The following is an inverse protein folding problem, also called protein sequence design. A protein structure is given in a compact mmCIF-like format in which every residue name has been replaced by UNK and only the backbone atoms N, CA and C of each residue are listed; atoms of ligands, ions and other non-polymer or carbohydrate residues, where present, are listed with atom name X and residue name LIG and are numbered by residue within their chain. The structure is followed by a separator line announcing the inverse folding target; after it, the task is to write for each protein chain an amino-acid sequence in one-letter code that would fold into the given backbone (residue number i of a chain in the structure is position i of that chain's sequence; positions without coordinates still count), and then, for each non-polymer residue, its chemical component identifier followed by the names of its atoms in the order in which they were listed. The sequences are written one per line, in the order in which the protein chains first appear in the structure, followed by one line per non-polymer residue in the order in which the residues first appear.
data_IF_154361601939
#
_entry.id   IF_154361601939
#
_cell.length_a   1.000
_cell.length_b   1.000
_cell.length_c   1.000
_cell.angle_alpha   90.00
_cell.angle_beta   90.00
_cell.angle_gamma   90.00
#
_symmetry.space_group_name_H-M   'P 1'
#
loop_
_entity.id
_entity.type
_entity.pdbx_description
1 polymer ?
#
# COMPACT_ATOMS: atom_id res chain seq x y z
N UNK A 1 17.25 -27.94 8.79
CA UNK A 1 17.32 -27.93 10.20
C UNK A 1 18.31 -27.16 11.25
N UNK A 2 19.65 -27.60 10.82
CA UNK A 2 20.80 -27.14 11.37
C UNK A 2 20.57 -25.10 11.39
N UNK A 3 20.26 -24.90 10.21
CA UNK A 3 20.04 -23.55 9.73
C UNK A 3 18.67 -22.66 10.89
N UNK A 4 17.39 -23.63 10.98
CA UNK A 4 16.71 -23.27 12.15
C UNK A 4 17.00 -23.26 13.38
N UNK A 5 18.25 -23.77 13.88
CA UNK A 5 18.59 -24.20 15.45
C UNK A 5 19.57 -22.99 15.38
N UNK A 6 20.25 -22.75 15.00
CA UNK A 6 21.26 -21.48 14.28
C UNK A 6 19.91 -19.80 14.49
N UNK A 7 19.33 -19.98 14.11
CA UNK A 7 18.32 -18.63 14.21
C UNK A 7 17.95 -18.69 15.57
N UNK A 8 16.95 -19.93 16.01
CA UNK A 8 16.66 -19.87 17.05
C UNK A 8 17.70 -19.44 18.34
N UNK A 9 19.01 -19.67 18.38
CA UNK A 9 20.02 -19.43 19.30
C UNK A 9 20.26 -18.20 19.20
N UNK A 10 19.90 -17.60 18.17
CA UNK A 10 19.82 -15.58 17.82
C UNK A 10 18.67 -14.86 18.59
N UNK A 11 18.59 -14.23 20.13
CA UNK A 11 17.74 -13.26 20.63
C UNK A 11 17.22 -12.76 20.00
N UNK A 12 17.35 -11.98 18.64
CA UNK A 12 16.18 -11.89 17.84
C UNK A 12 15.97 -12.78 16.57
N UNK A 13 14.96 -13.88 17.24
CA UNK A 13 14.38 -14.75 16.69
C UNK A 13 14.69 -14.39 14.99
N UNK A 14 15.29 -14.48 13.82
CA UNK A 14 15.05 -14.53 12.53
C UNK A 14 13.62 -15.37 12.18
N UNK A 15 13.08 -16.11 12.65
CA UNK A 15 12.20 -17.02 12.63
C UNK A 15 10.65 -15.64 12.74
N UNK A 16 10.74 -14.88 13.49
CA UNK A 16 9.93 -13.67 13.92
C UNK A 16 9.97 -13.22 12.46
N UNK A 17 11.34 -12.52 12.66
CA UNK A 17 11.51 -11.59 10.94
C UNK A 17 11.23 -12.36 9.73
N UNK A 18 11.37 -13.30 9.38
CA UNK A 18 10.92 -14.00 8.47
C UNK A 18 9.27 -14.30 8.31
N UNK A 19 8.34 -14.27 9.49
CA UNK A 19 7.34 -14.49 9.20
C UNK A 19 6.67 -12.82 9.25
N UNK A 20 7.41 -12.02 9.61
CA UNK A 20 7.02 -10.82 9.71
C UNK A 20 7.08 -10.22 7.70
N UNK A 21 8.32 -10.70 7.34
CA UNK A 21 8.51 -10.24 6.03
C UNK A 21 7.37 -11.03 5.30
N UNK A 22 6.77 -11.84 5.71
CA UNK A 22 5.92 -12.82 4.64
C UNK A 22 4.65 -12.59 5.09
N UNK A 23 3.98 -11.99 6.01
CA UNK A 23 2.42 -10.80 6.01
C UNK A 23 3.22 -9.58 5.40
N UNK A 24 3.79 -8.93 5.53
CA UNK A 24 4.27 -7.72 4.59
C UNK A 24 3.81 -8.31 3.12
N UNK A 25 4.79 -9.48 2.89
CA UNK A 25 4.39 -9.83 1.41
C UNK A 25 3.13 -9.95 0.76
N UNK A 26 2.52 -10.57 2.10
CA UNK A 26 1.09 -11.09 1.86
C UNK A 26 0.25 -9.65 1.70
N UNK A 27 0.33 -8.33 2.50
CA UNK A 27 -0.68 -8.18 2.45
C UNK A 27 -0.08 -6.71 1.26
N UNK A 28 0.76 -6.57 0.80
CA UNK A 28 1.24 -6.19 -0.34
C UNK A 28 0.25 -6.83 -1.40
N UNK A 29 0.75 -7.87 -1.66
CA UNK A 29 -0.12 -8.94 -2.51
C UNK A 29 -1.87 -8.67 -2.47
N UNK A 30 -2.57 -8.13 -1.03
CA UNK A 30 -3.65 -8.04 -1.20
C UNK A 30 -4.30 -6.38 -1.47
N UNK A 31 -3.00 -5.53 -1.16
CA UNK A 31 -3.60 -4.44 -1.83
C UNK A 31 -3.39 -4.27 -2.87
N UNK A 32 -2.78 -4.88 -3.88
CA UNK A 32 -2.18 -4.22 -5.10
C UNK A 32 -3.69 -5.24 -5.76
N UNK A 33 -3.82 -6.18 -5.16
CA UNK A 33 -5.41 -7.50 -5.68
C UNK A 33 -6.54 -6.37 -5.57
N UNK A 34 -6.84 -5.68 -4.48
CA UNK A 34 -7.80 -4.78 -4.59
C UNK A 34 -7.95 -3.48 -5.03
N UNK A 35 -6.87 -3.40 -5.32
CA UNK A 35 -6.38 -1.83 -6.35
C UNK A 35 -6.88 -2.37 -7.67
N UNK A 36 -6.28 -3.41 -8.36
CA UNK A 36 -6.65 -4.26 -9.32
C UNK A 36 -7.97 -4.18 -9.79
N UNK A 37 -9.04 -4.37 -9.00
CA UNK A 37 -10.02 -4.80 -9.04
C UNK A 37 -10.63 -3.86 -8.80
N UNK A 38 -10.17 -2.80 -8.59
CA UNK A 38 -11.35 -1.25 -8.63
C UNK A 38 -10.99 -0.58 -9.96
N UNK A 39 -9.26 -1.41 -10.43
CA UNK A 39 -9.26 -0.37 -12.28
C UNK A 39 -10.28 -1.11 -12.85
N UNK A 40 -10.51 -2.49 -12.73
CA UNK A 40 -11.20 -3.22 -13.47
C UNK A 40 -12.34 -2.42 -13.76
N UNK A 41 -13.27 -2.47 -12.64
CA UNK A 41 -14.60 -2.55 -12.38
C UNK A 41 -14.25 -0.76 -13.07
N UNK A 42 -13.61 0.01 -12.82
CA UNK A 42 -13.57 1.49 -13.48
C UNK A 42 -13.21 1.19 -14.88
N UNK A 43 -12.87 0.22 -15.51
CA UNK A 43 -12.29 0.17 -17.05
C UNK A 43 -13.74 0.04 -17.18
N UNK A 44 -14.03 -1.75 -16.97
CA UNK A 44 -15.63 -1.78 -17.64
C UNK A 44 -16.50 -0.77 -17.31
N UNK A 45 -16.80 0.19 -16.16
CA UNK A 45 -17.57 1.27 -16.45
C UNK A 45 -17.57 2.04 -17.81
N UNK A 46 -16.35 1.95 -17.85
CA UNK A 46 -15.90 3.19 -18.92
C UNK A 46 -15.65 2.34 -20.36
N UNK A 47 -16.53 1.64 -20.71
CA UNK A 47 -15.74 0.46 -21.87
C UNK A 47 -16.91 1.40 -23.08
N UNK A 48 -17.50 1.57 -22.73
CA UNK A 48 -18.00 2.71 -23.92
C UNK A 48 -18.14 3.73 -24.53
N UNK A 49 -17.30 4.37 -23.50
CA UNK A 49 -16.74 5.87 -23.79
C UNK A 49 -15.11 5.40 -24.96
N UNK A 50 -15.64 5.78 -26.40
CA UNK A 50 -14.90 5.29 -27.45
C UNK A 50 -14.62 6.94 -28.26
N UNK A 51 -13.71 6.10 -29.25
CA UNK A 51 -13.43 7.48 -30.04
C UNK A 51 -14.07 7.15 -31.32
N UNK A 52 -13.84 8.13 -32.46
CA UNK A 52 -14.53 7.64 -33.89
C UNK A 52 -14.04 6.51 -33.95
N UNK A 53 -13.48 5.66 -33.88
CA UNK A 53 -12.44 4.82 -34.61
C UNK A 53 -13.23 3.27 -33.75
N UNK A 54 -14.04 3.55 -32.72
CA UNK A 54 -14.33 2.77 -31.77
C UNK A 54 -13.09 2.30 -30.73
N UNK A 55 -12.31 3.01 -30.73
CA UNK A 55 -10.80 2.59 -29.84
C UNK A 55 -11.35 3.27 -28.21
N UNK A 56 -11.22 2.31 -27.67
CA UNK A 56 -11.71 3.14 -25.54
C UNK A 56 -10.83 4.36 -25.32
N UNK A 57 -10.99 5.27 -24.80
CA UNK A 57 -10.63 6.17 -24.54
C UNK A 57 -9.99 6.33 -23.35
N UNK A 58 -10.79 5.41 -22.45
CA UNK A 58 -9.74 4.75 -21.09
C UNK A 58 -9.19 3.74 -20.85
N UNK A 59 -7.79 3.59 -20.57
CA UNK A 59 -7.57 2.35 -21.03
C UNK A 59 -6.23 2.72 -19.55
N UNK A 60 -6.50 1.21 -19.61
CA UNK A 60 -4.73 1.08 -18.43
C UNK A 60 -3.51 1.65 -19.43
N UNK A 61 -2.82 2.35 -18.58
CA UNK A 61 -1.12 2.57 -19.07
C UNK A 61 0.00 2.27 -18.44
N UNK A 62 0.40 1.18 -18.18
CA UNK A 62 1.39 1.02 -17.23
C UNK A 62 1.45 1.28 -15.59
N UNK A 63 2.09 1.21 -15.03
CA UNK A 63 2.17 1.83 -13.67
C UNK A 63 2.29 2.60 -13.16
N UNK A 64 2.46 3.15 -11.82
CA UNK A 64 2.49 4.34 -11.25
C UNK A 64 4.18 3.99 -10.64
N UNK A 65 4.84 5.00 -10.09
CA UNK A 65 6.22 4.68 -9.63
C UNK A 65 5.69 3.97 -8.59
N UNK A 66 6.84 3.28 -7.94
CA UNK A 66 6.12 2.79 -6.84
C UNK A 66 5.77 3.64 -5.39
N UNK A 67 5.60 3.01 -4.49
CA UNK A 67 4.40 4.16 -3.49
C UNK A 67 5.06 2.74 -2.05
N UNK A 68 5.17 3.65 -1.23
CA UNK A 68 5.38 2.73 0.20
C UNK A 68 4.56 3.11 1.22
N UNK A 69 3.69 2.62 1.95
CA UNK A 69 2.48 2.60 2.47
C UNK A 69 3.01 2.40 4.18
N UNK A 70 2.55 2.97 5.11
CA UNK A 70 3.11 2.31 6.57
C UNK A 70 1.43 1.50 7.06
N UNK A 71 1.71 0.18 7.39
CA UNK A 71 1.05 -0.45 7.86
C UNK A 71 1.22 -0.92 9.26
N UNK A 72 0.31 -1.58 9.55
CA UNK A 72 0.79 -2.02 11.19
C UNK A 72 1.71 -3.54 11.42
N UNK A 73 1.90 -3.50 10.09
CA UNK A 73 2.79 -4.61 9.77
C UNK A 73 4.65 -4.06 9.17
N UNK A 74 4.76 -3.02 9.57
CA UNK A 74 5.65 -1.82 8.74
C UNK A 74 5.08 -1.23 7.66
N UNK A 75 6.11 -0.91 6.78
CA UNK A 75 6.14 -0.59 5.46
C UNK A 75 6.40 -1.48 4.27
N UNK A 76 5.30 -1.05 3.64
CA UNK A 76 4.63 -1.82 2.40
C UNK A 76 4.73 -1.37 1.19
N UNK A 77 5.66 -1.50 -0.05
CA UNK A 77 6.02 -1.25 -1.04
C UNK A 77 5.23 -1.66 -1.90
N UNK A 78 3.90 -0.77 -2.72
CA UNK A 78 3.22 -1.48 -3.65
C UNK A 78 3.34 -0.74 -5.40
N UNK A 79 2.94 -1.41 -6.33
CA UNK A 79 3.00 -1.51 -7.60
C UNK A 79 1.86 -1.24 -8.30
N UNK A 80 1.29 -0.42 -8.29
CA UNK A 80 -0.04 0.31 -8.57
C UNK A 80 -0.31 0.44 -10.14
N UNK A 81 -1.24 -0.44 -10.60
CA UNK A 81 -1.90 -0.47 -12.28
C UNK A 81 -1.77 1.33 -12.62
N UNK A 82 -1.82 2.14 -13.38
CA UNK A 82 -1.92 3.52 -13.92
C UNK A 82 -3.14 3.74 -15.14
N UNK A 83 -4.09 4.46 -14.93
CA UNK A 83 -5.14 4.50 -15.95
C UNK A 83 -4.93 5.78 -16.38
N UNK A 84 -5.66 5.75 -17.74
CA UNK A 84 -5.25 7.11 -18.54
C UNK A 84 -6.95 7.11 -18.51
N UNK A 85 -7.44 8.23 -18.01
CA UNK A 85 -8.33 8.93 -17.83
C UNK A 85 -8.44 10.01 -18.21
N UNK A 86 -7.72 10.61 -18.91
CA UNK A 86 -7.55 12.00 -19.66
C UNK A 86 -8.73 12.65 -20.09
N UNK A 87 -9.12 11.60 -21.07
CA UNK A 87 -10.70 12.10 -21.87
C UNK A 87 -11.61 12.24 -20.84
N UNK A 88 -11.35 12.03 -19.57
CA UNK A 88 -12.69 12.70 -18.85
C UNK A 88 -12.61 13.38 -17.60
N UNK A 89 -13.83 14.41 -17.42
CA UNK A 89 -13.77 15.74 -16.82
C UNK A 89 -13.25 15.16 -15.47
N UNK A 90 -12.63 15.81 -14.52
CA UNK A 90 -11.46 15.37 -13.16
C UNK A 90 -12.67 14.84 -12.48
N UNK A 91 -14.16 15.14 -12.01
CA UNK A 91 -14.83 14.58 -11.74
C UNK A 91 -15.18 13.01 -11.60
N UNK A 92 -15.00 12.60 -12.98
CA UNK A 92 -15.41 11.51 -13.30
C UNK A 92 -14.22 10.44 -13.44
N UNK A 93 -12.90 11.22 -13.13
CA UNK A 93 -11.29 10.57 -13.37
C UNK A 93 -11.62 8.89 -12.45
N UNK A 94 -10.83 8.36 -12.54
CA UNK A 94 -10.03 7.40 -11.40
C UNK A 94 -9.94 7.50 -10.07
N UNK A 95 -10.27 7.13 -8.78
CA UNK A 95 -9.55 7.63 -7.54
C UNK A 95 -10.06 6.14 -6.85
N UNK A 96 -9.07 6.09 -6.33
CA UNK A 96 -9.30 4.54 -5.59
C UNK A 96 -9.91 4.48 -4.24
N UNK A 97 -10.33 4.02 -3.75
CA UNK A 97 -10.78 4.04 -2.67
C UNK A 97 -10.09 3.44 -0.89
N UNK A 98 -9.89 2.20 -1.62
CA UNK A 98 -9.13 1.10 -1.37
C UNK A 98 -7.51 2.13 -0.60
N UNK A 99 -6.81 2.75 -1.78
CA UNK A 99 -5.50 3.45 -1.66
C UNK A 99 -5.86 4.89 -2.21
N UNK A 100 -6.21 5.97 -1.67
CA UNK A 100 -6.33 7.35 -2.29
C UNK A 100 -5.10 8.02 -2.43
N UNK A 101 -4.62 8.55 -3.20
CA UNK A 101 -3.70 9.16 -4.24
C UNK A 101 -2.83 9.62 -3.06
N UNK A 102 -2.93 10.50 -1.76
CA UNK A 102 -2.46 10.63 -0.66
C UNK A 102 -2.10 9.93 0.44
N UNK A 103 -2.60 8.76 0.44
CA UNK A 103 -2.54 7.96 1.86
C UNK A 103 -1.29 7.50 1.75
N UNK A 104 -0.43 7.49 2.91
CA UNK A 104 0.72 6.39 3.37
C UNK A 104 0.96 6.11 4.42
N UNK A 105 -0.07 6.08 4.60
CA UNK A 105 -0.73 5.56 6.60
C UNK A 105 -2.14 4.83 5.93
N UNK A 106 -2.02 3.81 6.63
CA UNK A 106 -3.50 3.14 6.96
C UNK A 106 -4.10 3.40 7.45
N UNK A 107 -5.65 3.69 7.78
CA UNK A 107 -6.63 4.22 8.51
C UNK A 107 -6.28 3.63 10.22
N UNK A 108 -5.71 2.84 10.10
CA UNK A 108 -5.41 2.02 11.76
C UNK A 108 -4.34 2.64 11.89
N UNK A 109 -3.07 2.62 11.19
CA UNK A 109 -2.00 3.53 11.81
C UNK A 109 -2.33 4.80 12.12
N UNK A 110 -2.99 5.83 11.47
CA UNK A 110 -3.67 7.10 11.22
C UNK A 110 -4.47 7.14 12.71
N UNK A 111 -5.17 6.21 13.41
CA UNK A 111 -5.67 6.43 14.38
C UNK A 111 -4.77 6.36 15.12
N UNK A 112 -3.90 5.16 15.74
CA UNK A 112 -2.97 5.03 16.66
C UNK A 112 -2.28 5.96 16.94
N UNK A 113 -1.56 6.94 15.87
CA UNK A 113 -1.15 8.34 15.95
C UNK A 113 -1.34 9.29 16.53
N UNK A 114 -2.82 9.60 16.08
CA UNK A 114 -3.98 10.50 16.57
C UNK A 114 -4.16 10.60 17.70
N UNK A 115 -4.20 9.18 18.71
CA UNK A 115 -4.74 8.71 20.12
C UNK A 115 -3.17 9.17 20.70
N UNK A 116 -2.22 8.27 20.15
CA UNK A 116 -0.35 9.40 20.77
C UNK A 116 -0.73 10.68 21.30
N UNK A 117 -1.10 11.30 20.28
CA UNK A 117 -0.77 12.79 20.42
C UNK A 117 -1.62 12.77 21.03
N UNK A 118 -3.18 12.76 21.04
CA UNK A 118 -3.97 13.27 22.04
C UNK A 118 -3.41 13.05 23.57
N UNK A 119 -2.92 12.11 23.89
CA UNK A 119 -2.59 11.69 24.49
C UNK A 119 -1.22 11.97 25.69
N UNK A 120 -0.64 13.06 24.60
CA UNK A 120 0.63 14.11 25.36
C UNK A 120 2.22 13.44 24.21
N UNK A 121 1.99 12.46 24.10
CA UNK A 121 3.16 11.72 22.99
C UNK A 121 3.62 12.68 21.95
N UNK A 122 4.92 13.30 21.68
CA UNK A 122 5.41 14.04 20.55
C UNK A 122 4.59 13.36 19.48
N UNK A 123 4.69 13.76 18.45
CA UNK A 123 4.45 13.30 17.00
C UNK A 123 6.00 12.62 16.43
N UNK A 124 7.01 13.25 16.66
CA UNK A 124 8.58 13.25 16.59
C UNK A 124 8.88 12.01 17.36
N UNK A 125 8.66 11.72 18.50
CA UNK A 125 8.76 10.63 19.21
C UNK A 125 7.87 8.85 19.37
N UNK A 126 6.86 9.38 18.73
CA UNK A 126 6.25 8.05 18.40
C UNK A 126 6.45 7.73 17.26
N UNK A 127 6.82 8.39 15.77
CA UNK A 127 7.48 8.36 14.51
C UNK A 127 8.66 7.39 15.25
N UNK A 128 9.44 7.83 15.82
CA UNK A 128 10.65 7.49 16.06
C UNK A 128 10.49 5.88 16.77
N UNK A 129 9.62 5.82 17.57
CA UNK A 129 9.18 4.64 18.41
C UNK A 129 8.81 3.73 17.16
N UNK A 130 7.87 4.17 16.08
CA UNK A 130 7.34 3.42 15.43
C UNK A 130 8.48 2.81 14.31
N UNK A 131 9.31 3.39 13.90
CA UNK A 131 10.56 3.17 13.45
C UNK A 131 11.26 2.30 13.71
N UNK A 132 11.77 2.30 15.15
CA UNK A 132 12.33 1.16 15.90
C UNK A 132 11.63 0.04 16.04
N UNK A 133 10.36 -0.19 16.25
CA UNK A 133 9.29 -1.24 16.58
C UNK A 133 8.83 -2.04 15.21
N UNK A 134 8.90 -1.20 13.85
CA UNK A 134 8.41 -1.97 12.38
C UNK A 134 9.74 -1.61 12.09
N UNK A 135 10.39 -1.03 12.16
CA UNK A 135 11.64 -0.61 11.93
C UNK A 135 12.15 -1.37 10.18
N UNK A 136 13.01 -1.81 10.33
CA UNK A 136 13.60 -1.93 9.42
C UNK A 136 13.09 -2.35 7.92
N UNK A 137 11.67 -2.72 7.45
CA UNK A 137 10.57 -2.36 6.50
C UNK A 137 10.77 -1.04 5.90
N UNK A 138 11.49 -0.19 6.20
CA UNK A 138 11.20 1.23 6.18
C UNK A 138 11.96 1.80 5.37
N UNK A 139 12.95 1.75 5.10
CA UNK A 139 13.89 2.16 4.12
C UNK A 139 14.58 0.81 2.90
#
# INVERSE_FOLDING_TARGET
MKRILEIEENSNSPTIDLLEEAIRARAREVIESLYEDEVQRFLNKTSSIVDKTGNKLVVRNGFHKERTILTTNGYVTVRLPRVDDRALEEKDRFVSKVLPPFARKTPTVEAILSAAYLAGISSNKFSAMLHDVLGEGLI
#
